data_IF_304731618298
#
_entry.id   IF_304731618298
#
_cell.length_a   1.000
_cell.length_b   1.000
_cell.length_c   1.000
_cell.angle_alpha   90.00
_cell.angle_beta   90.00
_cell.angle_gamma   90.00
#
_symmetry.space_group_name_H-M   'P 1'
#
loop_
_entity.id
_entity.type
_entity.pdbx_description
1 polymer ?
#
# COMPACT_ATOMS: atom_id res chain seq x y z
N UNK A 1 12.60 -4.36 10.40
CA UNK A 1 11.43 -3.17 10.03
C UNK A 1 10.04 -3.63 10.38
N UNK A 2 9.23 -2.51 11.11
CA UNK A 2 7.80 -3.09 10.92
C UNK A 2 6.52 -2.05 9.77
N UNK A 3 5.61 -2.36 9.90
CA UNK A 3 4.82 -1.65 9.03
C UNK A 3 5.08 0.32 9.12
N UNK A 4 4.98 0.96 10.42
CA UNK A 4 4.93 1.91 10.18
C UNK A 4 6.66 2.84 10.11
N UNK A 5 7.45 1.75 10.45
CA UNK A 5 9.02 2.50 9.96
C UNK A 5 9.21 2.17 8.33
N UNK A 6 8.52 1.12 8.03
CA UNK A 6 8.72 1.24 6.33
C UNK A 6 7.70 1.87 5.62
N UNK A 7 6.36 2.45 6.22
CA UNK A 7 5.38 3.29 6.20
C UNK A 7 6.40 5.11 6.13
N UNK A 8 7.14 5.36 7.46
CA UNK A 8 7.59 6.53 7.30
C UNK A 8 9.06 6.88 6.48
N UNK A 9 9.75 5.79 6.17
CA UNK A 9 10.97 5.73 5.25
C UNK A 9 10.34 5.91 3.71
N UNK A 10 9.56 5.40 3.79
CA UNK A 10 8.31 5.70 2.10
C UNK A 10 8.47 6.92 2.25
N UNK A 11 7.41 7.87 3.31
CA UNK A 11 7.09 8.78 3.18
C UNK A 11 8.22 10.20 3.46
N UNK A 12 9.17 10.12 3.77
CA UNK A 12 10.86 10.69 4.14
C UNK A 12 11.59 10.52 2.18
N UNK A 13 11.18 9.20 1.72
CA UNK A 13 11.88 9.43 0.55
C UNK A 13 11.25 10.39 -0.79
N UNK A 14 9.24 10.41 -0.29
CA UNK A 14 8.62 10.95 -1.20
C UNK A 14 8.86 12.79 -0.98
N UNK A 15 9.01 13.03 0.27
CA UNK A 15 9.25 13.97 0.83
C UNK A 15 10.66 14.89 0.58
N UNK A 16 11.78 13.80 0.74
CA UNK A 16 12.91 14.26 -0.41
C UNK A 16 12.71 14.76 -1.77
N UNK A 17 11.77 14.24 -2.34
CA UNK A 17 11.31 13.81 -3.72
C UNK A 17 10.46 15.10 -4.22
N UNK A 18 9.72 15.44 -3.09
CA UNK A 18 8.31 16.19 -3.71
C UNK A 18 7.44 15.94 -4.70
N UNK A 19 7.25 14.46 -4.16
CA UNK A 19 6.35 13.31 -4.55
C UNK A 19 5.37 13.39 -3.73
N UNK A 20 4.91 13.51 -2.92
CA UNK A 20 3.56 13.55 -1.67
C UNK A 20 2.29 13.30 -2.72
N UNK A 21 1.31 12.73 -2.10
CA UNK A 21 0.04 12.84 -2.64
C UNK A 21 -0.51 14.11 -2.34
N UNK A 22 -1.37 14.96 -3.70
CA UNK A 22 -2.17 15.78 -2.96
C UNK A 22 -3.12 15.99 -1.80
N UNK A 23 -4.14 14.77 -2.10
CA UNK A 23 -4.91 14.56 -1.55
C UNK A 23 -5.09 12.68 -1.71
N UNK A 24 -6.57 12.38 -0.48
CA UNK A 24 -6.99 11.02 -0.05
C UNK A 24 -7.64 10.96 -1.59
N UNK A 25 -7.62 11.53 -2.33
CA UNK A 25 -8.59 10.93 -3.82
C UNK A 25 -7.39 10.38 -4.32
N UNK A 26 -6.63 11.41 -4.87
CA UNK A 26 -5.44 10.50 -5.87
C UNK A 26 -4.49 9.71 -5.10
N UNK A 27 -4.49 9.53 -3.64
CA UNK A 27 -4.38 7.99 -3.38
C UNK A 27 -4.86 7.15 -3.56
N UNK A 28 -6.43 7.34 -3.55
CA UNK A 28 -7.28 5.97 -3.87
C UNK A 28 -7.07 5.40 -5.68
N UNK A 29 -7.41 6.78 -5.97
CA UNK A 29 -7.33 6.21 -7.64
C UNK A 29 -5.61 5.42 -8.16
N UNK A 30 -4.94 5.82 -7.57
CA UNK A 30 -3.13 4.82 -8.00
C UNK A 30 -3.76 3.58 -7.13
N UNK A 31 -4.22 3.48 -6.28
CA UNK A 31 -4.70 2.21 -5.14
C UNK A 31 -5.31 1.09 -6.17
N UNK A 32 -6.33 2.01 -6.77
CA UNK A 32 -7.32 1.19 -8.21
C UNK A 32 -6.29 1.02 -9.40
N UNK A 33 -5.37 1.95 -9.50
CA UNK A 33 -4.52 1.48 -10.35
C UNK A 33 -3.77 0.72 -10.31
N UNK A 34 -2.78 0.30 -9.35
CA UNK A 34 -2.20 -0.88 -9.13
C UNK A 34 -2.78 -2.52 -8.73
N UNK A 35 -4.10 -2.42 -8.30
CA UNK A 35 -4.94 -3.31 -8.37
C UNK A 35 -5.21 -3.81 -9.86
N UNK A 36 -5.13 -3.23 -10.88
CA UNK A 36 -5.68 -3.02 -11.94
C UNK A 36 -3.98 -4.43 -12.56
N UNK A 37 -3.10 -3.68 -12.14
CA UNK A 37 -2.06 -4.15 -12.98
C UNK A 37 -1.58 -5.45 -12.60
N UNK A 38 -1.94 -5.87 -11.13
CA UNK A 38 -1.86 -7.21 -10.10
C UNK A 38 -2.70 -7.78 -11.03
N UNK A 39 -3.93 -7.47 -11.64
CA UNK A 39 -5.27 -8.20 -12.53
C UNK A 39 -4.67 -8.53 -13.23
N UNK A 40 -3.83 -7.26 -14.24
CA UNK A 40 -3.13 -7.88 -15.88
C UNK A 40 -2.15 -8.57 -15.61
N UNK A 41 -1.18 -8.47 -14.51
CA UNK A 41 0.06 -9.34 -14.56
C UNK A 41 -0.45 -10.83 -13.86
N UNK A 42 -1.62 -11.01 -13.63
CA UNK A 42 -2.08 -12.40 -13.35
C UNK A 42 -2.69 -13.28 -14.95
N UNK A 43 -3.45 -12.30 -15.25
CA UNK A 43 -4.19 -12.40 -16.52
C UNK A 43 -3.36 -12.52 -17.39
N UNK A 44 -2.05 -11.68 -18.22
CA UNK A 44 -1.25 -12.18 -18.90
C UNK A 44 -0.15 -13.35 -18.41
N UNK A 45 -0.45 -13.61 -17.52
CA UNK A 45 0.85 -14.96 -16.89
C UNK A 45 2.19 -14.14 -16.81
N UNK A 46 2.85 -12.55 -16.31
CA UNK A 46 3.73 -12.13 -16.41
C UNK A 46 4.32 -12.55 -15.25
N UNK A 47 5.91 -12.47 -15.51
CA UNK A 47 7.01 -13.29 -14.65
C UNK A 47 6.78 -13.24 -13.01
N UNK A 48 7.00 -14.19 -12.05
CA UNK A 48 6.62 -13.82 -10.99
C UNK A 48 7.12 -11.96 -9.97
N UNK A 49 8.44 -11.77 -10.36
CA UNK A 49 8.98 -10.70 -10.21
C UNK A 49 7.89 -9.19 -10.70
N UNK A 50 7.47 -9.62 -11.59
CA UNK A 50 6.11 -8.75 -12.00
C UNK A 50 5.05 -8.41 -11.25
N UNK A 51 4.81 -9.35 -10.58
CA UNK A 51 3.53 -9.55 -10.03
C UNK A 51 3.73 -9.55 -8.34
N UNK A 52 5.31 -9.65 -8.02
CA UNK A 52 5.71 -8.85 -6.86
C UNK A 52 5.95 -7.53 -6.90
N UNK A 53 6.43 -7.02 -7.67
CA UNK A 53 6.81 -5.18 -8.16
C UNK A 53 5.05 -4.62 -7.48
N UNK A 54 4.14 -5.16 -8.80
CA UNK A 54 2.87 -4.42 -8.77
C UNK A 54 2.20 -4.90 -7.22
N UNK A 55 2.59 -5.90 -6.84
CA UNK A 55 1.71 -5.92 -5.02
C UNK A 55 2.19 -5.13 -4.71
N UNK A 56 4.07 -5.08 -4.62
CA UNK A 56 4.53 -4.02 -3.72
C UNK A 56 4.07 -2.56 -3.80
N UNK A 57 3.74 -2.44 -4.93
CA UNK A 57 2.87 -1.13 -5.12
C UNK A 57 1.80 -1.00 -4.72
N UNK A 58 0.70 -1.89 -4.43
CA UNK A 58 -0.50 -1.84 -3.31
C UNK A 58 -0.09 -1.57 -2.07
N UNK A 59 0.75 -2.05 -1.74
CA UNK A 59 1.67 -1.73 -0.19
C UNK A 59 2.18 -0.14 -0.30
N UNK A 60 2.60 0.23 -0.89
CA UNK A 60 2.89 1.51 -1.72
C UNK A 60 2.28 2.51 -1.30
N UNK A 61 1.04 2.43 -2.24
CA UNK A 61 -0.50 3.27 -1.89
C UNK A 61 -1.06 3.05 -0.92
N UNK A 62 -1.38 2.09 -0.33
CA UNK A 62 -1.98 1.87 1.50
C UNK A 62 -1.13 2.82 2.22
N UNK A 63 0.13 2.74 1.87
CA UNK A 63 1.01 3.46 3.03
C UNK A 63 0.87 4.94 2.95
N UNK A 64 0.79 4.97 1.70
CA UNK A 64 0.38 7.25 1.31
C UNK A 64 -0.95 6.96 2.14
N UNK A 65 -1.98 6.05 2.01
CA UNK A 65 -3.53 6.54 2.58
C UNK A 65 -3.36 6.31 4.00
N UNK A 66 -2.29 5.25 4.34
CA UNK A 66 -2.26 5.25 5.93
C UNK A 66 -1.63 6.85 6.70
N UNK A 67 -0.92 7.14 6.22
CA UNK A 67 -0.18 8.32 6.52
C UNK A 67 -1.39 9.82 6.48
N UNK A 68 -2.17 9.83 5.37
CA UNK A 68 -2.79 10.85 5.43
C UNK A 68 -4.24 10.88 6.35
N UNK A 69 -4.31 10.12 6.42
CA UNK A 69 -5.46 10.10 7.25
C UNK A 69 -5.44 9.17 9.05
N UNK A 70 -3.75 9.33 9.09
CA UNK A 70 -2.79 8.91 10.33
C UNK A 70 -3.71 7.39 10.62
N UNK A 71 -3.83 6.62 10.18
CA UNK A 71 -4.14 4.75 10.27
C UNK A 71 -2.83 4.44 10.51
N UNK A 72 -2.94 3.63 11.57
CA UNK A 72 -1.94 2.53 12.05
C UNK A 72 -2.51 1.23 11.66
N UNK A 73 -2.02 0.76 10.15
CA UNK A 73 -2.18 -0.51 9.42
C UNK A 73 -2.18 -1.46 10.58
N UNK A 74 -0.78 -1.76 10.87
CA UNK A 74 -0.26 -3.21 12.17
C UNK A 74 -1.73 -3.10 13.12
N UNK A 75 -1.76 -2.23 14.15
CA UNK A 75 -2.99 -2.39 14.56
C UNK A 75 -3.89 -2.87 13.98
N UNK A 76 -4.59 -1.75 13.07
CA UNK A 76 -5.62 -2.25 12.61
C UNK A 76 -5.83 -3.44 12.00
N UNK A 77 -4.46 -4.35 11.24
CA UNK A 77 -4.72 -5.49 11.13
C UNK A 77 -4.80 -7.01 11.72
N UNK A 78 -4.08 -6.47 12.96
CA UNK A 78 -3.82 -7.24 14.45
C UNK A 78 -5.27 -6.74 14.97
N UNK A 79 -6.29 -6.31 15.41
CA UNK A 79 -7.72 -6.13 15.97
C UNK A 79 -8.66 -6.89 14.79
N UNK A 80 -8.16 -6.72 13.57
CA UNK A 80 -9.09 -7.62 12.53
C UNK A 80 -8.43 -9.06 12.50
N UNK A 81 -7.34 -9.53 12.44
CA UNK A 81 -6.95 -11.11 13.04
C UNK A 81 -7.63 -11.54 14.03
N UNK A 82 -7.61 -10.58 15.30
CA UNK A 82 -8.41 -11.14 16.55
C UNK A 82 -9.64 -11.54 16.24
N UNK A 83 -10.47 -11.08 15.60
CA UNK A 83 -11.86 -10.65 15.33
C UNK A 83 -12.15 -11.53 14.09
N UNK A 84 -11.08 -12.04 13.83
CA UNK A 84 -11.38 -13.40 12.82
C UNK A 84 -10.95 -14.54 12.95
N UNK A 85 -10.48 -14.88 14.11
CA UNK A 85 -10.01 -15.60 15.21
C UNK A 85 -11.53 -16.28 15.64
N UNK A 86 -11.84 -15.32 16.39
CA UNK A 86 -13.61 -15.74 17.05
C UNK A 86 -14.58 -15.73 16.22
N UNK A 87 -14.77 -16.01 14.76
CA UNK A 87 -15.61 -16.47 13.86
C UNK A 87 -15.63 -17.67 13.69
#
# INVERSE_FOLDING_TARGET
>A
MNLEELKNKQIEQMTEKECLPKDVIEAVLHLVEEVGEVCEAVRKKLPQERLEDEIADILWQLNKLCWMDKIDLENAFLRKLKKNASR
#
